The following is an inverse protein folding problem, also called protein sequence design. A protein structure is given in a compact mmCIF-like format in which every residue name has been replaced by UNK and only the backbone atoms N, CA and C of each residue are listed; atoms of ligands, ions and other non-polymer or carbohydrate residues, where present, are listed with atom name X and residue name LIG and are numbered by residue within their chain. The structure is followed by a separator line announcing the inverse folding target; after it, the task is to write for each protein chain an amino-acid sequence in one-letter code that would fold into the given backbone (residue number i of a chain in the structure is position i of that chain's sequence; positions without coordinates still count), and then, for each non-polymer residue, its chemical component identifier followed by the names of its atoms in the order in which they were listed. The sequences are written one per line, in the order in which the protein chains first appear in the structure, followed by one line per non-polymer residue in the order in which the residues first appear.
data_IF_623908310321
#
_entry.id   IF_623908310321
#
_cell.length_a   1.000
_cell.length_b   1.000
_cell.length_c   1.000
_cell.angle_alpha   90.00
_cell.angle_beta   90.00
_cell.angle_gamma   90.00
#
_symmetry.space_group_name_H-M   'P 1'
#
loop_
_entity.id
_entity.type
_entity.pdbx_description
1 polymer ?
2 non-polymer ?
3 water ?
#
# COMPACT_ATOMS: atom_id res chain seq x y z
N UNK A 16 33.37 15.19 0.01
CA UNK A 16 32.88 15.46 1.37
C UNK A 16 32.40 16.89 1.56
N UNK A 17 33.04 17.83 0.87
CA UNK A 17 32.70 19.25 1.05
C UNK A 17 31.24 19.52 0.67
N UNK A 18 30.79 18.99 -0.46
CA UNK A 18 29.44 19.17 -0.92
C UNK A 18 28.41 18.23 -0.33
N UNK A 19 28.84 17.23 0.44
CA UNK A 19 27.89 16.32 1.09
C UNK A 19 27.23 17.04 2.26
N UNK A 20 25.92 17.08 2.26
CA UNK A 20 25.18 17.77 3.28
C UNK A 20 23.87 17.05 3.63
N UNK A 21 23.53 17.03 4.91
CA UNK A 21 22.31 16.41 5.40
C UNK A 21 21.52 17.49 6.14
N UNK A 22 20.28 17.72 5.72
CA UNK A 22 19.40 18.65 6.41
C UNK A 22 18.28 17.86 7.08
N UNK A 23 18.12 18.08 8.39
CA UNK A 23 17.06 17.51 9.19
C UNK A 23 15.87 18.45 9.13
N UNK A 24 14.70 17.94 8.76
CA UNK A 24 13.59 18.81 8.39
C UNK A 24 12.28 18.28 8.94
N UNK A 25 11.42 19.21 9.42
CA UNK A 25 10.11 18.88 9.96
C UNK A 25 9.06 18.68 8.88
N UNK A 26 9.28 19.25 7.70
CA UNK A 26 8.32 19.28 6.61
C UNK A 26 9.05 19.77 5.37
N UNK A 27 8.74 19.18 4.22
CA UNK A 27 9.37 19.60 2.97
C UNK A 27 8.54 20.72 2.33
N UNK A 28 9.27 21.64 1.79
CA UNK A 28 8.71 22.75 1.09
C UNK A 28 8.63 22.45 -0.38
N UNK A 29 8.30 23.44 -1.17
CA UNK A 29 8.09 23.22 -2.59
C UNK A 29 9.27 22.66 -3.29
N UNK A 30 10.43 23.16 -2.94
CA UNK A 30 11.65 22.74 -3.50
C UNK A 30 11.94 21.33 -3.11
N UNK A 31 11.87 21.12 -1.83
CA UNK A 31 12.25 19.82 -1.31
C UNK A 31 11.30 18.73 -1.80
N UNK A 32 10.02 19.08 -2.02
CA UNK A 32 9.08 18.13 -2.59
C UNK A 32 9.45 17.75 -4.02
N UNK A 33 9.75 18.77 -4.85
CA UNK A 33 10.04 18.49 -6.26
C UNK A 33 11.34 17.72 -6.43
N UNK A 34 12.33 17.95 -5.56
CA UNK A 34 13.54 17.14 -5.61
C UNK A 34 13.25 15.70 -5.22
N UNK A 35 12.43 15.50 -4.19
CA UNK A 35 12.08 14.14 -3.76
C UNK A 35 11.38 13.38 -4.87
N UNK A 36 10.46 14.03 -5.58
CA UNK A 36 9.76 13.38 -6.69
C UNK A 36 10.74 12.97 -7.79
N UNK A 37 11.72 13.82 -8.07
CA UNK A 37 12.73 13.48 -9.07
C UNK A 37 13.53 12.26 -8.64
N UNK A 38 14.02 12.26 -7.41
CA UNK A 38 14.73 11.09 -6.88
C UNK A 38 13.85 9.85 -6.91
N UNK A 39 12.57 10.01 -6.53
CA UNK A 39 11.63 8.90 -6.59
C UNK A 39 11.54 8.33 -8.00
N UNK A 40 11.39 9.21 -9.00
CA UNK A 40 11.26 8.75 -10.38
C UNK A 40 12.49 7.99 -10.84
N UNK A 41 13.69 8.45 -10.45
CA UNK A 41 14.92 7.77 -10.84
C UNK A 41 15.04 6.41 -10.15
N UNK A 42 14.61 6.33 -8.89
CA UNK A 42 14.57 5.04 -8.20
C UNK A 42 13.50 4.13 -8.80
N UNK A 43 12.31 4.69 -9.07
CA UNK A 43 11.23 3.91 -9.65
C UNK A 43 11.66 3.26 -10.95
N UNK A 44 12.32 4.02 -11.81
CA UNK A 44 12.74 3.49 -13.09
C UNK A 44 13.89 2.51 -12.94
N UNK A 45 14.78 2.73 -11.97
CA UNK A 45 15.91 1.83 -11.80
C UNK A 45 15.51 0.52 -11.11
N UNK A 46 14.64 0.59 -10.10
CA UNK A 46 14.33 -0.57 -9.28
C UNK A 46 12.99 -1.21 -9.60
N UNK A 47 12.12 -0.53 -10.36
CA UNK A 47 10.79 -1.04 -10.67
C UNK A 47 9.71 -0.64 -9.68
N UNK A 48 10.06 -0.58 -8.39
CA UNK A 48 9.12 -0.19 -7.35
C UNK A 48 9.80 0.80 -6.41
N UNK A 49 8.97 1.56 -5.70
CA UNK A 49 9.46 2.56 -4.75
C UNK A 49 8.81 2.36 -3.38
N UNK A 50 9.49 2.69 -2.30
CA UNK A 50 8.85 2.64 -0.98
C UNK A 50 7.76 3.70 -0.87
N UNK A 51 6.87 3.48 0.09
CA UNK A 51 5.82 4.47 0.36
C UNK A 51 6.42 5.69 1.03
N UNK A 52 6.23 6.86 0.42
CA UNK A 52 6.73 8.10 0.97
C UNK A 52 5.64 8.94 1.62
N UNK A 53 4.38 8.70 1.27
CA UNK A 53 3.24 9.45 1.79
C UNK A 53 3.27 10.97 1.60
N UNK A 54 3.29 11.37 0.32
CA UNK A 54 3.58 12.75 -0.04
C UNK A 54 2.63 13.72 0.67
N UNK A 55 1.41 13.28 0.95
CA UNK A 55 0.49 14.13 1.72
C UNK A 55 0.96 14.30 3.17
N UNK A 56 1.65 13.30 3.72
CA UNK A 56 2.13 13.40 5.10
C UNK A 56 3.37 14.28 5.21
N UNK A 57 4.09 14.51 4.11
CA UNK A 57 5.35 15.23 4.19
C UNK A 57 5.15 16.74 4.12
N UNK A 58 4.07 17.20 3.47
CA UNK A 58 3.74 18.62 3.47
C UNK A 58 3.20 19.12 4.80
N UNK A 59 3.29 18.32 5.86
CA UNK A 59 2.54 18.54 7.10
C UNK A 59 3.52 18.61 8.27
N UNK A 60 3.36 19.65 9.09
CA UNK A 60 4.27 19.87 10.22
C UNK A 60 3.99 18.88 11.35
N UNK A 61 5.06 18.35 11.93
CA UNK A 61 4.97 17.35 12.99
C UNK A 61 5.87 17.77 14.15
N UNK A 62 5.69 17.10 15.29
CA UNK A 62 6.37 17.51 16.52
C UNK A 62 7.89 17.42 16.35
N UNK A 63 8.40 16.25 16.02
CA UNK A 63 9.83 16.12 15.75
C UNK A 63 10.10 16.32 14.27
N UNK A 64 11.32 16.76 13.90
CA UNK A 64 11.70 16.76 12.49
C UNK A 64 11.70 15.33 11.98
N UNK A 65 11.18 15.10 10.78
CA UNK A 65 10.85 13.74 10.40
C UNK A 65 11.47 13.25 9.10
N UNK A 66 12.07 14.11 8.30
CA UNK A 66 12.67 13.69 7.04
C UNK A 66 14.12 14.14 6.99
N UNK A 67 14.97 13.31 6.40
CA UNK A 67 16.41 13.53 6.37
C UNK A 67 16.88 13.54 4.93
N UNK A 68 17.26 14.71 4.45
CA UNK A 68 17.58 14.93 3.05
C UNK A 68 19.09 14.99 2.86
N UNK A 69 19.59 14.17 1.95
CA UNK A 69 21.01 14.07 1.67
C UNK A 69 21.30 14.71 0.32
N UNK A 70 22.13 15.75 0.32
CA UNK A 70 22.51 16.46 -0.90
C UNK A 70 23.99 16.25 -1.20
N UNK A 71 24.34 16.28 -2.48
CA UNK A 71 25.72 16.31 -2.93
C UNK A 71 25.86 17.47 -3.92
N UNK A 72 26.47 18.56 -3.46
CA UNK A 72 26.57 19.80 -4.22
C UNK A 72 25.20 20.25 -4.73
N UNK A 73 24.24 20.31 -3.81
CA UNK A 73 22.93 20.87 -4.09
C UNK A 73 21.91 19.93 -4.68
N UNK A 74 22.31 18.73 -5.10
CA UNK A 74 21.40 17.77 -5.69
C UNK A 74 20.99 16.72 -4.66
N UNK A 75 19.69 16.50 -4.53
CA UNK A 75 19.16 15.51 -3.60
C UNK A 75 19.46 14.10 -4.11
N UNK A 76 20.28 13.36 -3.36
CA UNK A 76 20.64 11.99 -3.75
C UNK A 76 20.17 10.95 -2.74
N UNK A 77 19.73 11.36 -1.56
CA UNK A 77 19.28 10.40 -0.56
C UNK A 77 18.16 10.98 0.26
N UNK A 78 17.27 10.11 0.72
CA UNK A 78 16.13 10.56 1.51
C UNK A 78 15.71 9.46 2.48
N UNK A 79 15.51 9.86 3.74
CA UNK A 79 14.96 8.97 4.76
C UNK A 79 13.84 9.71 5.48
N UNK A 80 12.71 9.04 5.68
CA UNK A 80 11.61 9.60 6.45
C UNK A 80 11.05 8.55 7.38
N UNK A 81 10.48 9.02 8.48
CA UNK A 81 9.96 8.17 9.54
C UNK A 81 8.50 8.52 9.74
N UNK A 82 7.67 7.51 10.01
CA UNK A 82 6.24 7.71 10.08
C UNK A 82 5.66 7.06 11.32
N UNK A 83 4.64 7.71 11.89
CA UNK A 83 4.02 7.31 13.15
C UNK A 83 2.55 7.02 12.88
N UNK A 84 2.24 5.77 12.50
CA UNK A 84 0.87 5.37 12.17
C UNK A 84 0.18 4.66 13.32
N UNK A 85 0.80 3.63 13.88
CA UNK A 85 0.20 2.89 14.96
C UNK A 85 1.13 2.95 16.18
N UNK A 86 0.65 2.52 17.33
CA UNK A 86 1.47 2.64 18.52
C UNK A 86 2.81 1.90 18.64
N UNK A 87 2.94 0.71 18.12
CA UNK A 87 4.16 -0.07 18.35
C UNK A 87 5.36 0.12 17.43
N UNK A 88 5.16 0.84 16.35
CA UNK A 88 6.23 0.96 15.38
C UNK A 88 6.40 2.26 14.66
N UNK A 89 7.51 2.37 13.98
CA UNK A 89 7.76 3.52 13.16
C UNK A 89 8.06 2.98 11.76
N UNK A 90 7.41 3.50 10.75
CA UNK A 90 7.70 3.11 9.37
C UNK A 90 8.83 3.97 8.83
N UNK A 91 9.79 3.35 8.16
CA UNK A 91 10.95 4.04 7.61
C UNK A 91 10.99 3.84 6.10
N UNK A 92 11.03 4.95 5.37
CA UNK A 92 11.24 4.95 3.92
C UNK A 92 12.62 5.51 3.64
N UNK A 93 13.42 4.79 2.86
CA UNK A 93 14.78 5.20 2.52
C UNK A 93 14.95 5.09 1.01
N UNK A 94 15.53 6.11 0.40
CA UNK A 94 15.83 6.12 -1.03
C UNK A 94 17.19 6.74 -1.25
N UNK A 95 18.04 6.06 -2.02
CA UNK A 95 19.33 6.61 -2.44
C UNK A 95 19.41 6.53 -3.95
N UNK A 96 19.87 7.61 -4.57
CA UNK A 96 20.03 7.64 -6.01
C UNK A 96 20.90 6.48 -6.47
N UNK A 97 20.52 5.78 -7.55
CA UNK A 97 21.32 4.62 -7.99
C UNK A 97 22.80 4.90 -8.17
N UNK A 98 23.16 6.10 -8.63
CA UNK A 98 24.57 6.45 -8.79
C UNK A 98 25.34 6.29 -7.49
N UNK A 99 24.72 6.63 -6.36
CA UNK A 99 25.43 6.85 -5.11
C UNK A 99 25.19 5.74 -4.11
N UNK A 100 24.89 4.53 -4.58
CA UNK A 100 24.53 3.46 -3.68
C UNK A 100 25.76 2.75 -3.14
N UNK A 101 25.60 2.19 -1.93
CA UNK A 101 26.62 1.41 -1.25
C UNK A 101 27.85 2.26 -0.91
N UNK A 102 27.65 3.56 -0.72
CA UNK A 102 28.70 4.47 -0.30
C UNK A 102 28.48 4.97 1.13
N UNK A 103 27.51 4.40 1.85
CA UNK A 103 27.21 4.80 3.20
C UNK A 103 26.04 5.74 3.35
N UNK A 104 25.46 6.22 2.25
CA UNK A 104 24.42 7.25 2.32
C UNK A 104 23.28 6.79 3.22
N UNK A 105 22.76 5.59 2.97
CA UNK A 105 21.66 5.08 3.77
C UNK A 105 22.07 4.93 5.23
N UNK A 106 23.26 4.37 5.48
CA UNK A 106 23.71 4.19 6.86
C UNK A 106 23.77 5.52 7.60
N UNK A 107 24.41 6.53 7.02
CA UNK A 107 24.43 7.86 7.63
C UNK A 107 23.03 8.35 7.92
N UNK A 108 22.10 8.14 6.98
CA UNK A 108 20.74 8.63 7.16
C UNK A 108 20.04 7.95 8.33
N UNK A 109 20.36 6.69 8.62
CA UNK A 109 19.76 6.02 9.77
C UNK A 109 20.18 6.72 11.06
N UNK A 110 21.48 6.97 11.20
CA UNK A 110 22.01 7.55 12.44
C UNK A 110 21.36 8.89 12.77
N UNK A 111 20.88 9.60 11.75
CA UNK A 111 20.21 10.88 11.96
C UNK A 111 18.80 10.71 12.50
N UNK A 112 18.15 9.61 12.14
CA UNK A 112 16.77 9.37 12.55
C UNK A 112 16.68 8.68 13.91
N UNK A 113 17.72 7.94 14.30
CA UNK A 113 17.78 7.22 15.57
C UNK A 113 17.47 8.07 16.80
N UNK A 114 18.18 9.17 17.05
CA UNK A 114 17.95 9.89 18.33
C UNK A 114 16.53 10.38 18.45
N UNK A 115 15.92 10.64 17.30
CA UNK A 115 14.57 11.15 17.19
C UNK A 115 13.54 10.07 17.48
N UNK A 116 13.78 8.84 17.02
CA UNK A 116 12.84 7.77 17.32
C UNK A 116 12.97 7.33 18.77
N UNK A 117 14.17 7.44 19.35
CA UNK A 117 14.29 7.22 20.79
C UNK A 117 13.62 8.33 21.58
N UNK A 118 13.44 9.50 20.96
CA UNK A 118 12.66 10.52 21.63
C UNK A 118 11.17 10.18 21.67
N UNK A 119 10.70 9.12 21.03
CA UNK A 119 9.26 8.90 20.94
C UNK A 119 8.77 7.64 21.64
N UNK A 120 9.63 6.95 22.39
CA UNK A 120 9.29 5.69 23.06
C UNK A 120 9.08 4.55 22.07
N UNK A 121 9.74 4.62 20.92
CA UNK A 121 9.66 3.59 19.89
C UNK A 121 10.99 2.86 19.76
N UNK A 122 10.92 1.53 19.63
CA UNK A 122 12.09 0.71 19.40
C UNK A 122 11.91 -0.24 18.22
N UNK A 123 10.78 -0.19 17.54
CA UNK A 123 10.59 -1.03 16.36
C UNK A 123 10.36 -0.23 15.08
N UNK A 124 11.23 -0.48 14.15
CA UNK A 124 11.20 0.16 12.86
C UNK A 124 10.96 -0.78 11.66
N UNK A 125 10.01 -0.41 10.82
CA UNK A 125 9.61 -1.26 9.71
C UNK A 125 9.97 -0.56 8.40
N UNK A 126 10.66 -1.27 7.53
CA UNK A 126 11.14 -0.75 6.26
C UNK A 126 10.23 -1.21 5.12
N UNK A 127 9.92 -0.28 4.22
CA UNK A 127 9.20 -0.61 2.98
C UNK A 127 10.22 -0.75 1.86
N UNK A 128 10.32 -1.95 1.29
CA UNK A 128 11.36 -2.28 0.35
C UNK A 128 10.75 -2.73 -0.98
N UNK A 129 11.17 -2.16 -2.11
CA UNK A 129 10.77 -2.69 -3.41
C UNK A 129 10.93 -4.20 -3.48
N UNK A 130 9.90 -4.88 -3.99
CA UNK A 130 9.90 -6.33 -4.07
C UNK A 130 11.10 -6.83 -4.86
N UNK A 131 11.73 -7.89 -4.34
CA UNK A 131 12.79 -8.66 -4.99
C UNK A 131 14.16 -7.99 -4.97
N UNK A 132 14.24 -6.75 -4.46
CA UNK A 132 15.51 -6.02 -4.56
C UNK A 132 16.48 -6.42 -3.46
N UNK A 133 16.00 -6.58 -2.21
CA UNK A 133 16.89 -6.63 -1.06
C UNK A 133 16.69 -7.88 -0.21
N UNK A 134 16.12 -8.94 -0.76
CA UNK A 134 15.72 -10.09 0.07
C UNK A 134 16.93 -10.75 0.73
N UNK A 135 18.01 -10.94 -0.01
CA UNK A 135 19.11 -11.79 0.47
C UNK A 135 19.81 -11.20 1.68
N UNK A 136 19.95 -9.88 1.77
CA UNK A 136 20.75 -9.30 2.84
C UNK A 136 19.93 -8.76 4.01
N UNK A 137 18.64 -8.49 3.83
CA UNK A 137 17.79 -8.23 4.99
C UNK A 137 17.66 -9.47 5.86
N UNK A 138 17.67 -10.65 5.24
CA UNK A 138 17.77 -11.90 5.99
C UNK A 138 19.02 -11.89 6.88
N UNK A 139 20.19 -11.62 6.26
CA UNK A 139 21.47 -11.85 6.93
C UNK A 139 21.60 -11.08 8.24
N UNK A 140 21.07 -9.86 8.29
CA UNK A 140 21.24 -9.03 9.49
C UNK A 140 20.01 -9.03 10.40
N UNK A 141 19.09 -9.97 10.22
CA UNK A 141 18.04 -10.19 11.19
C UNK A 141 16.73 -9.48 10.93
N UNK A 142 16.53 -8.93 9.74
CA UNK A 142 15.24 -8.33 9.42
C UNK A 142 14.18 -9.42 9.32
N UNK A 143 12.99 -9.12 9.84
CA UNK A 143 11.86 -10.04 9.80
C UNK A 143 10.87 -9.56 8.74
N UNK A 144 10.69 -10.35 7.69
CA UNK A 144 9.67 -10.06 6.70
C UNK A 144 8.29 -10.20 7.33
N UNK A 145 7.41 -9.23 7.06
CA UNK A 145 6.09 -9.16 7.69
C UNK A 145 4.97 -9.41 6.69
N UNK A 146 4.88 -8.59 5.64
CA UNK A 146 3.85 -8.75 4.62
C UNK A 146 4.27 -7.93 3.41
N UNK A 147 3.53 -8.10 2.32
CA UNK A 147 3.79 -7.40 1.07
C UNK A 147 2.58 -6.57 0.68
N UNK A 148 2.85 -5.47 -0.03
CA UNK A 148 1.80 -4.55 -0.48
C UNK A 148 1.95 -4.37 -1.98
N UNK A 149 0.88 -4.64 -2.72
CA UNK A 149 0.88 -4.56 -4.18
C UNK A 149 -0.16 -3.58 -4.65
N UNK A 150 0.22 -2.71 -5.57
CA UNK A 150 -0.71 -1.85 -6.31
C UNK A 150 -0.76 -2.35 -7.74
N UNK A 151 -1.94 -2.79 -8.17
CA UNK A 151 -2.09 -3.45 -9.47
C UNK A 151 -3.11 -2.70 -10.33
N UNK A 152 -2.97 -2.89 -11.64
CA UNK A 152 -3.73 -2.14 -12.63
C UNK A 152 -4.15 -3.07 -13.76
N UNK A 153 -5.34 -2.83 -14.30
CA UNK A 153 -5.83 -3.56 -15.48
C UNK A 153 -6.25 -2.52 -16.51
N UNK A 154 -5.49 -2.44 -17.61
CA UNK A 154 -5.74 -1.50 -18.70
C UNK A 154 -6.55 -2.14 -19.83
N UNK A 155 -6.84 -3.43 -19.74
CA UNK A 155 -7.60 -4.10 -20.79
C UNK A 155 -9.01 -3.53 -20.87
N UNK A 156 -9.39 -3.08 -22.07
CA UNK A 156 -10.74 -2.58 -22.29
C UNK A 156 -11.76 -3.69 -22.49
N UNK A 157 -11.32 -4.92 -22.69
CA UNK A 157 -12.26 -6.01 -22.92
C UNK A 157 -12.79 -6.54 -21.60
N UNK A 158 -14.08 -6.81 -21.50
CA UNK A 158 -14.65 -7.34 -20.26
C UNK A 158 -14.29 -8.81 -20.05
N UNK A 159 -14.59 -9.29 -18.85
CA UNK A 159 -14.34 -10.68 -18.48
C UNK A 159 -15.64 -11.45 -18.68
N UNK A 160 -15.68 -12.29 -19.71
CA UNK A 160 -16.90 -12.97 -20.12
C UNK A 160 -17.11 -14.32 -19.43
N UNK A 161 -16.15 -14.78 -18.63
CA UNK A 161 -16.04 -16.19 -18.25
C UNK A 161 -16.63 -16.87 -17.03
N UNK A 162 -16.57 -16.18 -15.89
CA UNK A 162 -16.98 -16.83 -14.66
C UNK A 162 -18.49 -16.85 -14.45
N UNK A 163 -19.15 -17.84 -15.06
CA UNK A 163 -20.53 -18.15 -14.74
C UNK A 163 -20.52 -18.92 -13.42
N UNK A 164 -20.95 -18.27 -12.34
CA UNK A 164 -21.13 -18.89 -11.04
C UNK A 164 -22.53 -18.59 -10.54
N UNK A 165 -23.07 -19.44 -9.66
CA UNK A 165 -24.42 -19.15 -9.12
C UNK A 165 -24.41 -18.01 -8.13
N UNK A 166 -24.06 -16.81 -8.60
CA UNK A 166 -23.99 -15.62 -7.77
C UNK A 166 -24.80 -14.50 -8.37
N UNK A 167 -25.50 -13.76 -7.53
CA UNK A 167 -26.08 -12.47 -7.88
C UNK A 167 -25.40 -11.39 -7.04
N UNK A 168 -25.42 -10.17 -7.56
CA UNK A 168 -24.72 -9.05 -6.94
C UNK A 168 -25.67 -7.89 -6.76
N UNK A 169 -25.51 -7.16 -5.67
CA UNK A 169 -26.30 -5.97 -5.39
C UNK A 169 -25.41 -4.96 -4.69
N UNK A 170 -25.79 -3.68 -4.83
CA UNK A 170 -25.06 -2.61 -4.17
C UNK A 170 -25.48 -2.51 -2.71
N UNK A 171 -24.51 -2.30 -1.83
CA UNK A 171 -24.77 -2.23 -0.40
C UNK A 171 -25.31 -0.86 -0.02
N UNK A 172 -26.23 -0.86 0.94
CA UNK A 172 -26.77 0.36 1.54
C UNK A 172 -26.42 0.38 3.02
N UNK A 173 -26.85 1.45 3.70
CA UNK A 173 -26.57 1.58 5.13
C UNK A 173 -27.28 0.49 5.95
N UNK A 174 -28.29 -0.15 5.38
CA UNK A 174 -28.96 -1.27 6.03
C UNK A 174 -28.15 -2.56 5.94
N UNK A 175 -26.98 -2.53 5.31
CA UNK A 175 -26.15 -3.72 5.17
C UNK A 175 -24.97 -3.73 6.13
N UNK A 176 -24.98 -2.88 7.16
CA UNK A 176 -23.90 -2.86 8.14
C UNK A 176 -23.63 -4.24 8.76
N UNK A 177 -24.64 -4.96 9.27
CA UNK A 177 -24.33 -6.27 9.87
C UNK A 177 -23.66 -7.23 8.90
N UNK A 178 -24.14 -7.29 7.66
CA UNK A 178 -23.50 -8.14 6.65
C UNK A 178 -22.05 -7.73 6.43
N UNK A 179 -21.82 -6.42 6.28
CA UNK A 179 -20.48 -5.93 5.99
C UNK A 179 -19.55 -6.10 7.17
N UNK A 180 -20.06 -5.91 8.39
CA UNK A 180 -19.23 -6.09 9.57
C UNK A 180 -18.90 -7.55 9.81
N UNK A 181 -19.86 -8.44 9.54
CA UNK A 181 -19.61 -9.87 9.69
C UNK A 181 -18.60 -10.39 8.68
N UNK A 182 -18.72 -9.95 7.43
CA UNK A 182 -17.77 -10.36 6.40
C UNK A 182 -16.36 -9.92 6.73
N UNK A 183 -16.21 -8.70 7.25
CA UNK A 183 -14.90 -8.14 7.52
C UNK A 183 -14.25 -8.80 8.74
N UNK A 184 -15.07 -9.25 9.69
CA UNK A 184 -14.55 -9.86 10.91
C UNK A 184 -13.82 -11.17 10.62
N UNK A 185 -14.32 -11.96 9.68
CA UNK A 185 -13.73 -13.26 9.40
C UNK A 185 -12.70 -13.24 8.28
N UNK A 186 -12.73 -12.22 7.41
CA UNK A 186 -11.79 -12.13 6.31
C UNK A 186 -10.64 -11.16 6.57
N UNK A 187 -10.84 -10.18 7.45
CA UNK A 187 -9.78 -9.26 7.87
C UNK A 187 -9.77 -9.21 9.39
N UNK A 188 -9.37 -10.30 10.05
CA UNK A 188 -9.61 -10.39 11.51
C UNK A 188 -8.83 -9.39 12.35
N UNK A 189 -7.53 -9.18 12.09
CA UNK A 189 -6.79 -8.19 12.88
C UNK A 189 -6.70 -6.68 12.61
N UNK A 190 -7.84 -6.14 12.20
CA UNK A 190 -8.06 -4.92 11.44
C UNK A 190 -9.28 -4.24 12.04
N UNK A 191 -10.37 -5.00 12.15
CA UNK A 191 -11.72 -4.48 12.33
C UNK A 191 -11.94 -4.00 13.76
N UNK A 192 -11.56 -2.75 14.02
CA UNK A 192 -12.02 -2.01 15.18
C UNK A 192 -12.98 -0.93 14.70
N UNK A 193 -14.17 -0.88 15.30
CA UNK A 193 -15.23 0.03 14.89
C UNK A 193 -15.47 -0.05 13.38
N UNK A 194 -15.79 -1.27 12.92
CA UNK A 194 -16.19 -1.45 11.54
C UNK A 194 -17.52 -0.78 11.26
N UNK A 195 -18.42 -0.76 12.26
CA UNK A 195 -19.74 -0.16 12.09
C UNK A 195 -19.61 1.25 11.54
N UNK A 196 -18.76 2.05 12.17
CA UNK A 196 -18.62 3.45 11.79
C UNK A 196 -17.70 3.63 10.58
N UNK A 197 -16.76 2.71 10.35
CA UNK A 197 -15.96 2.78 9.13
C UNK A 197 -16.84 2.55 7.91
N UNK A 198 -17.65 1.49 7.93
CA UNK A 198 -18.56 1.25 6.82
C UNK A 198 -19.61 2.35 6.70
N UNK A 199 -19.93 3.03 7.81
CA UNK A 199 -20.83 4.18 7.75
C UNK A 199 -20.15 5.36 7.05
N UNK A 200 -18.87 5.61 7.34
CA UNK A 200 -18.13 6.62 6.60
C UNK A 200 -18.13 6.29 5.12
N UNK A 201 -17.76 5.05 4.78
CA UNK A 201 -17.62 4.64 3.38
C UNK A 201 -18.94 4.83 2.64
N UNK A 202 -20.04 4.35 3.23
CA UNK A 202 -21.33 4.40 2.56
C UNK A 202 -21.94 5.79 2.53
N UNK A 203 -21.33 6.76 3.21
CA UNK A 203 -21.77 8.15 3.13
C UNK A 203 -20.90 8.99 2.21
N UNK A 204 -19.88 8.40 1.59
CA UNK A 204 -18.97 9.09 0.68
C UNK A 204 -19.33 8.72 -0.75
N UNK A 205 -19.74 9.71 -1.53
CA UNK A 205 -20.19 9.56 -2.91
C UNK A 205 -19.26 8.83 -3.84
N UNK A 206 -17.97 8.91 -3.59
CA UNK A 206 -17.01 8.25 -4.48
C UNK A 206 -16.95 6.74 -4.27
N UNK A 207 -17.51 6.23 -3.17
CA UNK A 207 -17.45 4.82 -2.87
C UNK A 207 -18.79 4.13 -3.12
N UNK A 208 -18.70 2.87 -3.52
CA UNK A 208 -19.81 1.93 -3.46
C UNK A 208 -19.25 0.60 -2.97
N UNK A 209 -20.14 -0.25 -2.47
CA UNK A 209 -19.75 -1.59 -2.05
C UNK A 209 -20.67 -2.60 -2.74
N UNK A 210 -20.07 -3.56 -3.44
CA UNK A 210 -20.80 -4.64 -4.07
C UNK A 210 -20.87 -5.80 -3.10
N UNK A 211 -22.07 -6.37 -2.92
CA UNK A 211 -22.26 -7.57 -2.12
C UNK A 211 -22.60 -8.71 -3.07
N UNK A 212 -21.86 -9.81 -2.95
CA UNK A 212 -22.13 -11.02 -3.73
C UNK A 212 -23.02 -11.95 -2.94
N UNK A 213 -24.07 -12.47 -3.56
CA UNK A 213 -25.03 -13.39 -2.96
C UNK A 213 -25.05 -14.80 -3.55
N UNK A 214 -24.93 -15.79 -2.69
CA UNK A 214 -25.01 -17.17 -3.06
C UNK A 214 -26.35 -17.56 -2.46
N UNK A 215 -27.34 -17.73 -3.32
CA UNK A 215 -28.74 -17.94 -3.03
C UNK A 215 -29.06 -16.71 -2.25
N UNK A 216 -29.64 -16.86 -1.09
CA UNK A 216 -30.00 -15.73 -0.34
C UNK A 216 -28.99 -15.39 0.73
N UNK A 217 -27.78 -15.92 0.66
CA UNK A 217 -26.75 -15.58 1.64
C UNK A 217 -25.77 -14.60 1.03
N UNK A 218 -25.48 -13.48 1.68
CA UNK A 218 -24.31 -12.68 1.30
C UNK A 218 -23.05 -13.47 1.65
N UNK A 219 -22.21 -13.70 0.66
CA UNK A 219 -20.98 -14.47 0.86
C UNK A 219 -19.72 -13.67 0.55
N UNK A 220 -19.85 -12.45 0.03
CA UNK A 220 -18.67 -11.67 -0.30
C UNK A 220 -18.99 -10.21 -0.51
N UNK A 221 -17.93 -9.40 -0.53
CA UNK A 221 -18.07 -7.97 -0.74
C UNK A 221 -16.81 -7.44 -1.41
N UNK A 222 -16.96 -6.29 -2.08
CA UNK A 222 -15.85 -5.60 -2.72
C UNK A 222 -16.15 -4.10 -2.73
N UNK A 223 -15.17 -3.30 -2.30
CA UNK A 223 -15.30 -1.85 -2.30
C UNK A 223 -14.82 -1.30 -3.65
N UNK A 224 -15.48 -0.24 -4.11
CA UNK A 224 -15.11 0.43 -5.35
C UNK A 224 -15.02 1.93 -5.07
N UNK A 225 -13.84 2.51 -5.30
CA UNK A 225 -13.68 3.95 -5.24
C UNK A 225 -13.63 4.47 -6.68
N UNK A 226 -14.68 5.16 -7.10
CA UNK A 226 -14.77 5.66 -8.45
C UNK A 226 -13.99 6.95 -8.62
N UNK A 227 -13.29 7.07 -9.75
CA UNK A 227 -12.74 8.33 -10.22
C UNK A 227 -13.23 8.56 -11.65
N UNK A 228 -12.83 9.68 -12.24
CA UNK A 228 -13.33 10.05 -13.55
C UNK A 228 -12.91 9.04 -14.62
N UNK A 229 -11.66 8.59 -14.58
CA UNK A 229 -11.15 7.71 -15.61
C UNK A 229 -10.73 6.35 -15.09
N UNK A 230 -10.96 6.06 -13.82
CA UNK A 230 -10.55 4.79 -13.24
C UNK A 230 -11.37 4.54 -11.99
N UNK A 231 -11.24 3.32 -11.47
CA UNK A 231 -11.84 2.96 -10.19
C UNK A 231 -10.92 1.96 -9.51
N UNK A 232 -10.95 1.96 -8.17
CA UNK A 232 -10.04 1.17 -7.37
C UNK A 232 -10.83 0.16 -6.54
N UNK A 233 -10.46 -1.11 -6.67
CA UNK A 233 -11.04 -2.18 -5.86
C UNK A 233 -10.20 -2.38 -4.61
N UNK A 234 -10.88 -2.66 -3.50
CA UNK A 234 -10.17 -2.90 -2.24
C UNK A 234 -11.07 -3.67 -1.31
N UNK A 235 -10.45 -4.25 -0.27
CA UNK A 235 -11.15 -4.93 0.81
C UNK A 235 -12.06 -6.03 0.28
N UNK A 236 -11.60 -6.75 -0.74
CA UNK A 236 -12.36 -7.86 -1.27
C UNK A 236 -12.34 -9.00 -0.28
N UNK A 237 -13.51 -9.61 -0.06
CA UNK A 237 -13.64 -10.63 0.97
C UNK A 237 -14.66 -11.67 0.51
N UNK A 238 -14.36 -12.93 0.78
CA UNK A 238 -15.29 -14.05 0.56
C UNK A 238 -15.30 -14.85 1.86
N UNK A 239 -16.49 -15.24 2.30
CA UNK A 239 -16.61 -16.06 3.49
C UNK A 239 -15.66 -17.25 3.41
N UNK A 240 -14.88 -17.52 4.46
CA UNK A 240 -13.87 -18.59 4.38
C UNK A 240 -14.42 -19.94 3.93
N UNK A 241 -15.65 -20.29 4.32
CA UNK A 241 -16.23 -21.55 3.91
C UNK A 241 -16.57 -21.56 2.42
N UNK A 242 -16.72 -20.40 1.80
CA UNK A 242 -17.06 -20.32 0.38
C UNK A 242 -15.86 -20.04 -0.51
N UNK A 243 -14.66 -19.92 0.05
CA UNK A 243 -13.48 -19.66 -0.76
C UNK A 243 -13.11 -20.90 -1.58
N UNK A 244 -12.31 -20.69 -2.63
CA UNK A 244 -11.88 -21.79 -3.46
C UNK A 244 -12.91 -22.32 -4.42
N UNK A 245 -14.07 -21.67 -4.55
CA UNK A 245 -15.11 -22.09 -5.47
C UNK A 245 -15.26 -21.14 -6.65
N UNK A 246 -14.32 -20.21 -6.81
CA UNK A 246 -14.40 -19.23 -7.89
C UNK A 246 -15.25 -18.01 -7.59
N UNK A 247 -15.82 -17.90 -6.39
CA UNK A 247 -16.69 -16.77 -6.09
C UNK A 247 -15.92 -15.46 -6.06
N UNK A 248 -14.69 -15.47 -5.53
CA UNK A 248 -13.91 -14.25 -5.50
C UNK A 248 -13.54 -13.76 -6.89
N UNK A 249 -13.16 -14.67 -7.78
CA UNK A 249 -12.87 -14.28 -9.16
C UNK A 249 -14.11 -13.76 -9.87
N UNK A 250 -15.27 -14.37 -9.59
CA UNK A 250 -16.50 -13.90 -10.20
C UNK A 250 -16.86 -12.51 -9.70
N UNK A 251 -16.66 -12.26 -8.40
CA UNK A 251 -16.98 -10.95 -7.84
C UNK A 251 -16.08 -9.87 -8.41
N UNK A 252 -14.78 -10.14 -8.52
CA UNK A 252 -13.86 -9.15 -9.07
C UNK A 252 -14.19 -8.88 -10.54
N UNK A 253 -14.48 -9.94 -11.30
CA UNK A 253 -14.81 -9.77 -12.71
C UNK A 253 -16.09 -8.97 -12.89
N UNK A 254 -17.07 -9.17 -12.00
CA UNK A 254 -18.29 -8.37 -12.05
C UNK A 254 -17.99 -6.90 -11.84
N UNK A 255 -17.13 -6.57 -10.86
CA UNK A 255 -16.76 -5.18 -10.63
C UNK A 255 -16.01 -4.61 -11.84
N UNK A 256 -15.14 -5.42 -12.46
CA UNK A 256 -14.40 -4.96 -13.63
C UNK A 256 -15.36 -4.60 -14.76
N UNK A 257 -16.29 -5.51 -15.08
CA UNK A 257 -17.25 -5.24 -16.16
C UNK A 257 -18.14 -4.05 -15.81
N UNK A 258 -18.53 -3.93 -14.55
CA UNK A 258 -19.28 -2.77 -14.09
C UNK A 258 -18.48 -1.49 -14.33
N UNK A 259 -17.19 -1.51 -14.01
CA UNK A 259 -16.35 -0.32 -14.15
C UNK A 259 -16.16 0.03 -15.63
N UNK A 260 -15.95 -0.99 -16.48
CA UNK A 260 -15.78 -0.72 -17.91
C UNK A 260 -17.05 -0.16 -18.54
N UNK A 261 -18.21 -0.65 -18.12
CA UNK A 261 -19.46 -0.19 -18.70
C UNK A 261 -19.81 1.24 -18.32
N UNK A 262 -19.11 1.82 -17.34
CA UNK A 262 -19.22 3.25 -17.07
C UNK A 262 -18.18 4.06 -17.82
N UNK A 263 -17.52 3.47 -18.82
CA UNK A 263 -16.56 4.18 -19.63
C UNK A 263 -15.21 4.41 -19.01
N UNK A 264 -14.90 3.75 -17.89
CA UNK A 264 -13.59 3.90 -17.27
C UNK A 264 -12.55 3.11 -18.03
N UNK A 265 -11.35 3.66 -18.15
CA UNK A 265 -10.28 3.05 -18.93
C UNK A 265 -9.28 2.29 -18.07
N UNK A 266 -9.59 2.03 -16.80
CA UNK A 266 -8.61 1.36 -15.94
C UNK A 266 -9.26 0.93 -14.64
N UNK A 267 -8.88 -0.25 -14.15
CA UNK A 267 -9.26 -0.75 -12.84
C UNK A 267 -8.00 -0.92 -12.01
N UNK A 268 -8.00 -0.36 -10.81
CA UNK A 268 -6.89 -0.49 -9.88
C UNK A 268 -7.26 -1.41 -8.73
N UNK A 269 -6.24 -1.86 -8.00
CA UNK A 269 -6.45 -2.83 -6.93
C UNK A 269 -5.31 -2.72 -5.93
N UNK A 270 -5.65 -2.56 -4.66
CA UNK A 270 -4.69 -2.65 -3.56
C UNK A 270 -4.91 -3.97 -2.84
N UNK A 271 -3.84 -4.71 -2.60
CA UNK A 271 -3.93 -6.02 -1.96
C UNK A 271 -2.69 -6.24 -1.11
N UNK A 272 -2.91 -6.75 0.10
CA UNK A 272 -1.84 -7.14 1.01
C UNK A 272 -1.76 -8.67 1.04
N UNK A 273 -0.56 -9.20 0.86
CA UNK A 273 -0.32 -10.64 0.85
C UNK A 273 0.88 -10.97 1.72
N UNK A 274 1.03 -12.26 2.04
CA UNK A 274 2.18 -12.77 2.76
C UNK A 274 3.08 -13.63 1.89
N UNK A 275 2.69 -13.90 0.65
CA UNK A 275 3.53 -14.61 -0.30
C UNK A 275 3.10 -14.23 -1.70
N UNK A 276 3.90 -14.65 -2.69
CA UNK A 276 3.67 -14.23 -4.06
C UNK A 276 2.57 -15.05 -4.74
N UNK A 277 2.31 -16.23 -4.23
CA UNK A 277 1.34 -17.07 -4.85
C UNK A 277 -0.07 -16.50 -4.83
N UNK A 278 -0.37 -15.73 -3.81
CA UNK A 278 -1.70 -15.15 -3.66
C UNK A 278 -2.07 -14.22 -4.81
N UNK A 279 -1.09 -13.70 -5.54
CA UNK A 279 -1.36 -12.75 -6.61
C UNK A 279 -1.84 -13.38 -7.90
N UNK A 280 -1.59 -14.68 -8.10
CA UNK A 280 -2.03 -15.36 -9.33
C UNK A 280 -3.48 -15.05 -9.64
N UNK A 281 -4.32 -15.08 -8.60
CA UNK A 281 -5.72 -14.72 -8.71
C UNK A 281 -5.94 -13.45 -9.54
N UNK A 282 -5.20 -12.39 -9.22
CA UNK A 282 -5.37 -11.12 -9.91
C UNK A 282 -4.70 -11.13 -11.28
N UNK A 283 -3.59 -11.86 -11.42
CA UNK A 283 -2.97 -12.02 -12.73
C UNK A 283 -3.94 -12.70 -13.69
N UNK A 284 -4.60 -13.76 -13.21
CA UNK A 284 -5.57 -14.48 -14.03
C UNK A 284 -6.69 -13.58 -14.52
N UNK A 285 -6.94 -12.47 -13.85
CA UNK A 285 -8.01 -11.55 -14.23
C UNK A 285 -7.51 -10.36 -15.03
N UNK A 286 -6.24 -10.34 -15.42
CA UNK A 286 -5.70 -9.30 -16.27
C UNK A 286 -4.96 -8.18 -15.58
N UNK A 287 -4.72 -8.29 -14.28
CA UNK A 287 -3.99 -7.25 -13.56
C UNK A 287 -2.49 -7.44 -13.75
N UNK A 288 -1.77 -6.32 -13.74
CA UNK A 288 -0.32 -6.33 -13.65
C UNK A 288 0.12 -5.52 -12.44
N UNK A 289 1.33 -5.82 -11.97
CA UNK A 289 1.90 -5.12 -10.83
C UNK A 289 2.40 -3.76 -11.30
N UNK A 290 1.87 -2.70 -10.69
CA UNK A 290 2.42 -1.36 -10.91
C UNK A 290 3.44 -1.00 -9.84
N UNK A 291 3.23 -1.44 -8.60
CA UNK A 291 4.18 -1.20 -7.52
C UNK A 291 4.05 -2.32 -6.49
N UNK A 292 5.19 -2.72 -5.92
CA UNK A 292 5.21 -3.84 -4.98
C UNK A 292 6.27 -3.58 -3.92
N UNK A 293 5.87 -3.67 -2.65
CA UNK A 293 6.77 -3.47 -1.54
C UNK A 293 6.60 -4.59 -0.51
N UNK A 294 7.72 -5.07 0.03
CA UNK A 294 7.73 -5.97 1.16
C UNK A 294 8.18 -5.22 2.40
N UNK A 295 7.47 -5.44 3.51
CA UNK A 295 7.74 -4.72 4.76
C UNK A 295 8.57 -5.61 5.68
N UNK A 296 9.82 -5.21 5.91
CA UNK A 296 10.72 -5.90 6.83
C UNK A 296 10.84 -5.14 8.13
N UNK A 297 11.21 -5.86 9.19
CA UNK A 297 11.20 -5.31 10.54
C UNK A 297 12.53 -5.57 11.24
N UNK A 298 12.80 -4.75 12.26
CA UNK A 298 13.96 -4.90 13.12
C UNK A 298 13.79 -3.91 14.27
N UNK A 299 14.30 -4.25 15.45
CA UNK A 299 14.39 -3.25 16.49
C UNK A 299 15.73 -2.51 16.37
N UNK A 300 15.80 -1.31 16.94
CA UNK A 300 17.01 -0.51 16.83
C UNK A 300 18.22 -1.18 17.45
N UNK A 301 18.03 -2.22 18.25
CA UNK A 301 19.13 -2.85 18.96
C UNK A 301 20.16 -3.46 18.00
N UNK A 302 19.74 -3.81 16.79
CA UNK A 302 20.56 -4.59 15.88
C UNK A 302 21.35 -3.75 14.88
N UNK A 303 21.36 -2.43 15.05
CA UNK A 303 22.16 -1.48 14.23
C UNK A 303 22.45 -1.94 12.80
X LIG B 1 -9.85 -20.64 -13.92
X LIG B 1 -8.54 -20.60 -13.58
X LIG B 1 -8.17 -20.38 -12.31
X LIG B 1 -9.10 -20.18 -11.36
X LIG B 1 -10.40 -20.20 -11.70
X LIG B 1 -10.77 -20.44 -12.99
X LIG B 1 -12.08 -20.53 -13.62
X LIG B 1 -11.13 -19.98 -10.58
X LIG B 1 -10.28 -19.81 -9.56
X LIG B 1 -9.02 -19.92 -10.02
X LIG B 1 -7.82 -19.82 -9.23
X LIG B 1 -7.43 -18.58 -8.97
X LIG B 1 -6.40 -18.12 -9.91
X LIG B 1 -6.85 -18.63 -7.51
X LIG B 1 -5.57 -18.98 -7.50
X LIG B 1 -4.63 -18.83 -6.14
X LIG B 1 -4.16 -17.41 -6.01
X LIG B 1 -5.39 -19.20 -4.89
X LIG B 1 -3.44 -19.72 -6.26
X LIG B 1 -7.70 -19.73 -6.83
X LIG B 1 -8.16 -20.51 -7.80
X LIG B 1 -8.84 -19.12 -6.00
X LIG B 1 -9.70 -18.36 -6.79
X LIG B 1 -11.20 -17.92 -6.19
X LIG B 1 -11.96 -19.19 -5.70
X LIG B 1 -11.99 -17.24 -7.26
X LIG B 1 -10.97 -16.86 -4.92
X LIG B 1 -11.76 -16.92 -3.48
X LIG B 1 -13.24 -17.15 -3.69
X LIG B 1 -11.18 -18.02 -2.64
X LIG B 1 -11.51 -15.42 -2.71
X LIG B 1 -10.00 -13.87 -1.59
X LIG B 1 -10.26 -14.79 -2.88
X LIG B 1 -10.91 -12.60 -1.70
X LIG B 1 -8.52 -13.48 -1.54
X LIG B 1 -10.37 -14.74 -0.35
X LIG B 1 -9.26 -15.36 0.17
X LIG B 1 -11.14 -13.98 0.76
X LIG B 1 -12.29 -14.15 0.83
X LIG B 1 -10.56 -13.09 1.80
X LIG B 1 -9.15 -12.72 1.91
X LIG B 1 -9.21 -11.21 1.66
X LIG B 1 -7.76 -10.57 1.58
X LIG B 1 -7.04 -10.68 2.47
X LIG B 1 -7.35 -9.84 0.39
X LIG B 1 -8.25 -9.68 -0.77
X LIG B 1 -7.78 -8.47 -1.58
X LIG B 1 -8.40 -6.93 -0.80
X LIG B 1 -7.12 -6.11 0.20
X LIG B 1 -6.25 -6.75 0.69
X LIG B 1 -7.16 -4.60 0.40
X LIG C 1 23.16 -5.74 -1.06
X LIG C 1 23.65 -6.17 0.10
X LIG C 1 23.88 -5.30 1.12
X LIG C 1 23.61 -3.99 0.95
X LIG C 1 23.13 -3.57 -0.23
X LIG C 1 22.89 -4.45 -1.23
X LIG C 1 22.38 -4.26 -2.58
X LIG C 1 22.95 -2.23 -0.14
X LIG C 1 23.33 -1.82 1.07
X LIG C 1 23.75 -2.90 1.76
X LIG C 1 24.25 -2.92 3.14
X LIG C 1 25.47 -2.39 3.25
X LIG C 1 26.51 -3.43 3.25
X LIG C 1 25.47 -1.79 4.67
X LIG C 1 25.70 -2.80 5.49
X LIG C 1 26.91 -2.77 6.61
X LIG C 1 28.27 -2.97 5.98
X LIG C 1 26.89 -1.44 7.32
X LIG C 1 26.67 -3.85 7.62
X LIG C 1 24.04 -1.23 4.83
X LIG C 1 23.27 -2.05 4.12
X LIG C 1 23.92 0.21 4.33
X LIG C 1 24.87 0.55 3.37
X LIG C 1 24.54 1.88 2.39
X LIG C 1 25.78 2.16 1.49
X LIG C 1 24.30 3.08 3.26
X LIG C 1 23.20 1.53 1.46
X LIG C 1 22.60 2.43 0.23
X LIG C 1 22.89 3.91 0.47
X LIG C 1 23.21 2.00 -1.08
X LIG C 1 20.92 2.15 0.20
X LIG C 1 18.99 1.34 -1.15
X LIG C 1 20.16 2.44 -0.95
X LIG C 1 18.57 0.79 0.27
X LIG C 1 19.59 0.18 -1.94
X LIG C 1 17.72 2.00 -1.80
X LIG C 1 18.00 3.29 -2.19
X LIG C 1 17.08 1.25 -3.01
X LIG C 1 17.68 0.94 -3.96
X LIG C 1 15.63 0.93 -3.05
X LIG C 1 14.78 1.28 -1.89
X LIG C 1 14.79 -0.01 -1.07
X LIG C 1 14.86 0.36 0.46
X LIG C 1 14.96 1.45 0.80
X LIG C 1 14.81 -0.70 1.44
X LIG C 1 14.88 -0.36 2.87
X LIG C 1 16.09 -1.09 3.46
X LIG C 1 16.88 0.03 4.68
X LIG C 1 18.68 0.05 4.44
X LIG C 1 19.15 0.56 3.48
X LIG C 1 19.58 -0.59 5.49
#
# INVERSE_FOLDING_TARGET
MGSSHHHHHHSSGLVPRGSMITQVNQLDELQLKDLKTLRAECKKNDGSIPNLYIHILKQHRSLPTSFLYYQNGALIGFLSIYFFYDDAVEVAVLVSPQYRRQGIAKQLIKEALPLIKSQNYFNLIFSCPSRLNDNWLTSKGFTYLHSEYFMERDDLNPILDYIRPLSFRMATLEDIPILCGLDEVCFPDKNQDSVHRFQQILNEREYEIVIAMLNNHPIGKSHIRWQTKRATLSDIAILPKEQGKGFGSALIAHCINMILSEGKSRVDLDVETHNKKALNLYIQLGFHIQNACDYWSINVNQLAK
ACO N1A C2A N3A C4A C5A C6A N6A N7A C8A N9A C1B C2B O2B C3B O3B P3B O7A O8A O9A C4B O4B C5B O5B P1A O1A O2A O3A P2A O4A O5A O6A CBP CCP CDP CEP CAP OAP C9P O9P N8P C7P C6P C5P O5P N4P C3P C2P S1P C O CH3
ACO N1A C2A N3A C4A C5A C6A N6A N7A C8A N9A C1B C2B O2B C3B O3B P3B O7A O8A O9A C4B O4B C5B O5B P1A O1A O2A O3A P2A O4A O5A O6A CBP CCP CDP CEP CAP OAP C9P O9P N8P C7P C6P C5P O5P N4P C3P C2P S1P C O CH3
#
